data_IF_383126747712
#
_entry.id   IF_383126747712
#
_cell.length_a   1.000
_cell.length_b   1.000
_cell.length_c   1.000
_cell.angle_alpha   90.00
_cell.angle_beta   90.00
_cell.angle_gamma   90.00
#
_symmetry.space_group_name_H-M   'P 1'
#
loop_
_entity.id
_entity.type
_entity.pdbx_description
1 polymer ?
#
# COMPACT_ATOMS: atom_id res chain seq x y z
N UNK A 1 -9.89 -24.81 -38.31
CA UNK A 1 -9.76 -25.32 -37.22
C UNK A 1 -8.32 -24.78 -36.39
N UNK A 2 -7.37 -25.06 -37.45
CA UNK A 2 -5.97 -24.49 -37.20
C UNK A 2 -5.74 -23.01 -37.43
N UNK A 3 -6.28 -22.40 -38.52
CA UNK A 3 -6.31 -21.17 -38.75
C UNK A 3 -7.03 -20.18 -37.70
N UNK A 4 -8.07 -20.62 -37.45
CA UNK A 4 -9.18 -19.86 -36.23
C UNK A 4 -7.80 -20.04 -35.03
N UNK A 5 -6.78 -21.28 -34.86
CA UNK A 5 -6.31 -20.59 -33.36
C UNK A 5 -5.01 -19.85 -33.60
N UNK A 6 -5.03 -19.87 -34.94
CA UNK A 6 -3.16 -19.06 -34.96
C UNK A 6 -4.10 -17.82 -35.35
N UNK A 7 -4.94 -17.01 -35.89
CA UNK A 7 -5.84 -16.25 -35.77
C UNK A 7 -6.32 -15.50 -34.28
N UNK A 8 -6.92 -16.43 -33.31
CA UNK A 8 -6.65 -15.89 -32.06
C UNK A 8 -5.56 -15.57 -31.36
N UNK A 9 -4.39 -16.30 -31.53
CA UNK A 9 -3.22 -16.39 -30.99
C UNK A 9 -2.82 -14.83 -31.42
N UNK A 10 -2.49 -14.61 -32.41
CA UNK A 10 -1.87 -13.42 -33.47
C UNK A 10 -2.89 -11.89 -32.55
N UNK A 11 -4.37 -11.86 -32.86
CA UNK A 11 -5.33 -11.08 -31.71
C UNK A 11 -4.85 -11.22 -30.56
N UNK A 12 -4.76 -12.13 -29.78
CA UNK A 12 -4.21 -12.35 -28.48
C UNK A 12 -3.25 -11.55 -28.19
N UNK A 13 -2.21 -11.60 -29.30
CA UNK A 13 -0.63 -10.89 -28.63
C UNK A 13 -1.15 -9.59 -29.32
N UNK A 14 -1.54 -8.75 -29.94
CA UNK A 14 -2.04 -7.78 -30.18
C UNK A 14 -2.73 -7.21 -29.43
N UNK A 15 -3.96 -7.54 -29.28
CA UNK A 15 -4.38 -6.97 -27.42
C UNK A 15 -3.72 -6.42 -26.38
N UNK A 16 -2.69 -7.94 -26.30
CA UNK A 16 -2.04 -7.79 -25.15
C UNK A 16 -0.92 -6.50 -24.97
N UNK A 17 -0.27 -6.28 -26.17
CA UNK A 17 0.62 -5.02 -26.43
C UNK A 17 -0.52 -4.21 -26.32
N UNK A 18 -1.55 -3.84 -26.74
CA UNK A 18 -2.35 -2.81 -26.40
C UNK A 18 -2.96 -2.75 -25.03
N UNK A 19 -3.10 -3.51 -24.12
CA UNK A 19 -3.84 -3.18 -22.67
C UNK A 19 -2.90 -2.26 -22.30
N UNK A 20 -3.15 -1.42 -21.75
CA UNK A 20 -2.59 -0.52 -20.93
C UNK A 20 -3.44 -0.05 -19.48
N UNK A 21 -4.19 -1.58 -19.25
CA UNK A 21 -4.62 -1.27 -17.44
C UNK A 21 -3.66 -1.49 -16.62
N UNK A 22 -2.30 -2.33 -17.33
CA UNK A 22 -1.51 -2.69 -16.17
C UNK A 22 -0.42 -1.47 -15.71
N UNK A 23 -0.77 -0.29 -16.83
CA UNK A 23 -0.04 0.98 -16.53
C UNK A 23 -1.25 1.96 -15.26
N UNK A 24 -2.15 1.32 -15.16
CA UNK A 24 -2.78 2.14 -14.61
C UNK A 24 -2.76 1.34 -12.90
N UNK A 25 -2.73 0.19 -12.90
CA UNK A 25 -2.37 -0.51 -11.54
C UNK A 25 -1.08 -0.21 -11.16
N UNK A 26 -0.25 -0.23 -11.82
CA UNK A 26 1.51 0.47 -10.80
C UNK A 26 1.01 2.18 -10.18
N UNK A 27 0.20 2.99 -10.90
CA UNK A 27 0.00 4.21 -9.87
C UNK A 27 -0.50 3.66 -8.95
N UNK A 28 -1.42 2.99 -8.90
CA UNK A 28 -2.11 3.20 -7.22
C UNK A 28 -1.45 2.26 -6.15
N UNK A 29 -0.43 1.23 -7.54
CA UNK A 29 0.03 0.57 -6.25
C UNK A 29 1.40 1.08 -5.73
N UNK A 30 2.07 2.02 -6.22
CA UNK A 30 3.08 3.47 -6.06
C UNK A 30 2.26 4.55 -4.69
N UNK A 31 1.32 4.73 -4.90
CA UNK A 31 0.82 5.76 -4.11
C UNK A 31 0.08 5.01 -2.99
N UNK A 32 -0.32 3.63 -2.68
CA UNK A 32 -0.51 2.58 -1.54
C UNK A 32 0.97 2.45 -0.65
N UNK A 33 2.25 2.19 -1.64
CA UNK A 33 3.01 1.83 -0.90
C UNK A 33 3.75 3.19 -0.14
N UNK A 34 3.55 4.44 -1.03
CA UNK A 34 3.69 5.63 -0.34
C UNK A 34 3.13 5.97 0.79
N UNK A 35 1.63 5.61 0.86
CA UNK A 35 0.95 6.00 2.35
C UNK A 35 1.26 4.99 3.12
N UNK A 36 1.70 4.26 2.97
CA UNK A 36 2.28 3.23 4.05
C UNK A 36 3.44 3.18 4.32
N UNK A 37 4.43 3.80 3.86
CA UNK A 37 5.39 4.45 4.50
C UNK A 37 5.22 5.49 5.26
N UNK A 38 4.64 6.47 5.34
CA UNK A 38 4.07 7.69 5.79
C UNK A 38 3.49 7.14 7.21
N UNK A 39 2.69 5.65 7.07
CA UNK A 39 1.92 5.78 8.33
C UNK A 39 3.04 4.99 9.11
N UNK A 40 4.51 4.27 8.59
CA UNK A 40 4.88 3.47 9.36
C UNK A 40 6.08 4.48 9.94
N UNK A 41 6.24 5.38 9.11
CA UNK A 41 7.36 6.51 9.46
C UNK A 41 6.63 7.67 11.10
N UNK A 42 5.89 7.75 10.43
CA UNK A 42 4.71 8.84 11.44
C UNK A 42 4.20 8.13 12.63
N UNK A 43 3.60 7.07 12.18
CA UNK A 43 3.01 5.77 13.12
C UNK A 43 4.08 5.68 14.76
N UNK A 44 4.94 5.30 14.15
CA UNK A 44 6.07 5.52 15.09
C UNK A 44 6.55 5.97 16.00
N UNK A 45 6.90 7.51 15.37
CA UNK A 45 7.12 8.53 16.42
C UNK A 45 5.99 9.01 17.02
N UNK A 46 4.66 8.99 16.46
CA UNK A 46 3.47 9.38 17.21
C UNK A 46 3.14 8.40 18.40
N UNK A 47 3.60 7.37 18.58
CA UNK A 47 3.00 5.67 19.41
C UNK A 47 3.90 6.41 20.28
N UNK A 48 5.28 6.56 20.16
CA UNK A 48 6.73 7.14 21.14
C UNK A 48 6.16 8.28 22.28
N UNK A 49 5.35 9.56 21.47
CA UNK A 49 5.14 10.73 22.12
C UNK A 49 3.91 10.70 22.93
N UNK A 50 2.70 9.76 22.68
CA UNK A 50 1.57 9.36 23.35
C UNK A 50 2.29 8.39 24.34
N UNK A 51 2.54 7.64 24.37
CA UNK A 51 3.45 6.57 25.30
C UNK A 51 4.07 7.38 26.61
N UNK A 52 4.76 8.45 25.79
CA UNK A 52 5.57 9.60 26.79
C UNK A 52 4.35 9.76 27.90
N UNK A 53 3.27 10.83 27.21
CA UNK A 53 2.76 11.30 27.73
C UNK A 53 1.79 10.37 29.13
N UNK A 54 1.29 9.33 28.45
CA UNK A 54 0.97 8.40 29.04
C UNK A 54 1.60 8.34 30.74
N UNK A 55 3.07 7.85 30.60
CA UNK A 55 3.97 7.56 31.31
C UNK A 55 4.37 8.38 32.31
N UNK A 56 4.11 9.66 31.85
CA UNK A 56 4.33 10.94 32.35
C UNK A 56 3.13 11.18 33.39
N UNK A 57 2.32 11.01 33.17
CA UNK A 57 0.51 11.10 33.39
C UNK A 57 0.71 9.69 34.89
N UNK A 58 1.43 8.94 34.40
CA UNK A 58 1.18 7.67 35.35
C UNK A 58 1.88 7.69 36.92
N UNK A 59 3.02 8.25 36.29
CA UNK A 59 4.45 8.49 37.35
C UNK A 59 4.03 9.60 38.29
N UNK A 60 3.03 10.97 37.75
CA UNK A 60 2.37 12.32 38.63
C UNK A 60 1.32 11.66 39.46
N UNK A 61 0.74 10.86 39.19
CA UNK A 61 -0.77 10.00 39.90
C UNK A 61 0.05 9.29 41.31
N UNK A 62 -0.55 9.89 42.20
CA UNK A 62 0.51 9.21 43.28
C UNK A 62 -0.92 7.89 43.29
N UNK A 63 0.04 7.25 43.89
CA UNK A 63 -0.73 5.33 44.09
C UNK A 63 -1.78 5.48 44.76
N UNK A 64 -2.92 4.96 44.50
CA UNK A 64 -4.73 5.24 45.12
C UNK A 64 -4.07 4.25 46.40
N UNK A 65 -4.14 4.33 47.22
CA UNK A 65 -4.13 3.60 48.46
C UNK A 65 -5.51 3.31 48.91
#
# INVERSE_FOLDING_TARGET
>A
MFLDLMLKLYVQTQLFFKRKEAASGIEYAIIVALVALVIVGAGTGLGTKISGIFTSIATKLPTAT
#
